data_IF_495245019521
#
_entry.id   IF_495245019521
#
_cell.length_a   1.000
_cell.length_b   1.000
_cell.length_c   1.000
_cell.angle_alpha   90.00
_cell.angle_beta   90.00
_cell.angle_gamma   90.00
#
_symmetry.space_group_name_H-M   'P 1'
#
loop_
_entity.id
_entity.type
_entity.pdbx_description
1 polymer ?
#
# COMPACT_ATOMS: atom_id res chain seq x y z
N UNK A 1 -24.85 -21.61 -1.35
CA UNK A 1 -25.15 -20.53 -1.52
C UNK A 1 -24.14 -20.03 -1.06
N UNK A 2 -23.43 -18.82 -1.99
CA UNK A 2 -21.50 -18.61 -1.73
C UNK A 2 -22.56 -16.84 -1.76
N UNK A 3 -22.10 -16.25 -0.32
CA UNK A 3 -22.29 -15.12 0.24
C UNK A 3 -21.66 -14.53 -0.34
N UNK A 4 -21.80 -13.26 -0.72
CA UNK A 4 -20.52 -11.85 -1.49
C UNK A 4 -20.68 -10.86 -0.67
N UNK A 5 -19.73 -10.49 0.07
CA UNK A 5 -19.78 -9.32 0.81
C UNK A 5 -19.82 -7.86 -0.05
N UNK A 6 -19.30 -8.43 -1.59
CA UNK A 6 -19.09 -7.09 -2.83
C UNK A 6 -20.67 -6.26 -3.28
N UNK A 7 -21.59 -6.83 -2.45
CA UNK A 7 -22.86 -6.16 -2.81
C UNK A 7 -23.05 -4.96 -2.05
N UNK A 8 -22.45 -4.73 -0.97
CA UNK A 8 -23.10 -3.22 -0.34
C UNK A 8 -21.89 -2.56 -1.00
N UNK A 9 -21.36 -2.17 -1.48
CA UNK A 9 -19.74 -1.26 -1.98
C UNK A 9 -19.76 -0.92 -3.08
N UNK A 10 -20.76 -1.11 -4.11
CA UNK A 10 -20.53 -0.15 -5.91
C UNK A 10 -21.62 0.88 -6.50
N UNK A 11 -21.27 2.17 -6.08
CA UNK A 11 -21.50 3.26 -6.65
C UNK A 11 -20.60 3.94 -6.74
N UNK A 12 -19.84 4.19 -7.91
CA UNK A 12 -19.09 5.22 -8.49
C UNK A 12 -19.32 5.59 -9.40
N UNK A 13 -19.69 6.60 -9.72
CA UNK A 13 -19.60 7.07 -11.04
C UNK A 13 -18.95 7.40 -12.38
N UNK A 14 -19.62 7.13 -13.72
CA UNK A 14 -18.99 6.96 -14.61
C UNK A 14 -17.77 8.25 -14.99
N UNK A 15 -16.66 7.87 -15.15
CA UNK A 15 -15.49 8.30 -16.05
C UNK A 15 -14.69 7.70 -16.88
N UNK A 16 -14.86 7.32 -17.96
CA UNK A 16 -14.40 6.36 -19.15
C UNK A 16 -12.28 7.17 -19.68
N UNK A 17 -11.62 6.79 -19.18
CA UNK A 17 -10.25 6.88 -19.66
C UNK A 17 -9.71 6.59 -20.46
N UNK A 18 -9.74 6.89 -21.59
CA UNK A 18 -8.83 6.67 -22.91
C UNK A 18 -7.53 6.19 -22.87
N UNK A 19 -7.00 4.86 -23.56
CA UNK A 19 -5.35 4.75 -23.49
C UNK A 19 -4.64 5.11 -24.78
N UNK A 20 -3.52 5.80 -25.20
CA UNK A 20 -2.50 6.11 -26.21
C UNK A 20 -1.22 5.23 -25.76
N UNK A 21 -0.89 4.40 -26.45
CA UNK A 21 0.74 4.22 -26.06
C UNK A 21 0.85 2.52 -25.60
N UNK A 22 0.50 2.07 -26.27
CA UNK A 22 1.58 0.68 -26.98
C UNK A 22 2.85 0.28 -25.93
N UNK A 23 2.65 -0.97 -25.56
CA UNK A 23 3.72 -2.28 -25.70
C UNK A 23 4.68 -2.37 -24.73
N UNK A 24 4.68 -1.92 -23.32
CA UNK A 24 5.76 -2.13 -22.32
C UNK A 24 5.29 -2.71 -21.03
N UNK A 25 4.93 -4.12 -21.24
CA UNK A 25 3.94 -4.95 -19.60
C UNK A 25 2.83 -4.13 -20.26
N UNK A 26 1.85 -4.51 -20.75
CA UNK A 26 0.33 -5.10 -20.61
C UNK A 26 0.71 -5.62 -18.66
N UNK A 27 -0.09 -4.70 -17.59
CA UNK A 27 -0.65 -5.87 -16.75
C UNK A 27 -1.78 -6.35 -16.74
N UNK A 28 -1.86 -7.42 -17.98
CA UNK A 28 -2.76 -8.03 -18.50
C UNK A 28 -3.05 -8.87 -17.71
N UNK A 29 -2.80 -9.34 -16.63
CA UNK A 29 -3.20 -9.81 -15.75
C UNK A 29 -3.92 -8.43 -14.52
N UNK A 30 -5.01 -8.21 -14.33
CA UNK A 30 -6.03 -7.28 -13.78
C UNK A 30 -5.87 -8.19 -12.72
N UNK A 31 -4.89 -8.63 -11.69
CA UNK A 31 -5.22 -9.12 -10.37
C UNK A 31 -6.36 -8.72 -9.21
N UNK A 32 -7.10 -7.37 -9.39
CA UNK A 32 -8.11 -7.20 -8.88
C UNK A 32 -9.52 -7.70 -8.82
N UNK A 33 -9.52 -8.32 -9.87
CA UNK A 33 -10.73 -9.09 -9.97
C UNK A 33 -10.95 -10.23 -9.10
N UNK A 34 -9.89 -10.36 -8.29
CA UNK A 34 -10.36 -12.13 -7.34
C UNK A 34 -11.46 -11.86 -6.76
N UNK A 35 -11.92 -13.04 -5.92
CA UNK A 35 -12.32 -12.74 -4.74
C UNK A 35 -11.68 -13.15 -3.50
N UNK A 36 -10.72 -13.15 -3.45
CA UNK A 36 -9.63 -12.96 -2.54
C UNK A 36 -9.51 -11.88 -2.48
N UNK A 37 -9.11 -11.18 -3.18
CA UNK A 37 -8.72 -9.64 -3.19
C UNK A 37 -10.07 -8.51 -2.80
N UNK A 38 -11.24 -8.88 -3.03
CA UNK A 38 -12.44 -8.36 -2.79
C UNK A 38 -12.62 -8.44 -0.90
N UNK A 39 -12.41 -9.47 -0.57
CA UNK A 39 -12.59 -9.74 0.54
C UNK A 39 -11.83 -9.16 1.63
N UNK A 40 -10.38 -8.98 1.24
CA UNK A 40 -9.33 -8.76 1.70
C UNK A 40 -9.09 -7.33 1.86
N UNK A 41 -10.11 -6.44 1.07
CA UNK A 41 -10.26 -5.33 1.17
C UNK A 41 -11.18 -4.63 1.74
N UNK A 42 -12.84 -5.31 1.71
CA UNK A 42 -13.56 -5.64 2.61
C UNK A 42 -13.17 -5.46 4.07
N UNK A 43 -12.29 -6.83 4.06
CA UNK A 43 -12.10 -6.76 5.69
C UNK A 43 -11.46 -5.88 6.01
N UNK A 44 -10.12 -5.14 5.35
CA UNK A 44 -9.06 -4.06 5.54
C UNK A 44 -9.80 -2.78 5.71
N UNK A 45 -11.18 -2.80 5.09
CA UNK A 45 -12.43 -1.52 5.23
C UNK A 45 -12.70 -1.33 6.87
N UNK A 46 -13.60 -2.92 6.78
CA UNK A 46 -14.11 -3.02 8.16
C UNK A 46 -13.54 -2.90 9.50
N UNK A 47 -11.91 -3.49 9.29
CA UNK A 47 -11.34 -3.37 10.02
C UNK A 47 -10.91 -1.46 10.65
N UNK A 48 -10.97 -0.75 9.59
CA UNK A 48 -10.43 0.51 9.85
C UNK A 48 -11.34 1.32 10.50
N UNK A 49 -13.01 1.24 9.72
CA UNK A 49 -13.74 1.52 10.32
C UNK A 49 -14.36 1.33 11.62
N UNK A 50 -14.47 -0.03 11.85
CA UNK A 50 -15.41 -0.76 13.30
C UNK A 50 -14.33 -1.33 14.23
N UNK A 51 -12.65 -1.38 13.57
CA UNK A 51 -11.82 -1.82 14.57
C UNK A 51 -11.54 -3.35 14.28
N UNK A 52 -11.10 -4.50 15.06
CA UNK A 52 -10.95 -5.94 14.89
C UNK A 52 -12.34 -6.64 15.24
N UNK A 53 -13.10 -5.92 16.52
CA UNK A 53 -14.57 -6.55 16.94
C UNK A 53 -15.25 -6.90 15.25
N UNK A 54 -15.22 -6.07 14.07
CA UNK A 54 -16.41 -6.13 12.94
C UNK A 54 -16.55 -7.51 12.59
N UNK A 55 -15.52 -8.80 13.09
CA UNK A 55 -15.43 -10.04 12.41
C UNK A 55 -16.89 -10.61 13.38
N UNK A 56 -16.77 -9.97 14.72
CA UNK A 56 -18.29 -11.01 15.50
C UNK A 56 -19.42 -10.09 15.02
N UNK A 57 -19.05 -9.21 14.49
CA UNK A 57 -20.71 -8.41 13.70
C UNK A 57 -21.31 -9.36 12.36
N UNK A 58 -19.98 -9.83 12.08
CA UNK A 58 -19.83 -10.17 10.15
C UNK A 58 -20.22 -12.07 10.72
N UNK A 59 -19.95 -12.84 11.80
CA UNK A 59 -20.54 -14.11 12.00
C UNK A 59 -21.69 -14.27 12.40
N UNK A 60 -22.34 -12.76 13.47
CA UNK A 60 -23.73 -12.87 13.64
C UNK A 60 -24.74 -12.49 12.26
N UNK A 61 -24.25 -12.11 11.35
CA UNK A 61 -24.84 -11.89 10.16
C UNK A 61 -24.69 -12.88 9.55
N UNK A 62 -23.77 -13.86 9.25
CA UNK A 62 -23.73 -15.14 8.89
C UNK A 62 -24.23 -16.29 9.54
N UNK A 63 -25.47 -15.62 10.61
CA UNK A 63 -25.79 -16.54 11.51
C UNK A 63 -24.71 -17.89 11.97
N UNK A 64 -23.33 -17.42 12.33
CA UNK A 64 -22.13 -18.03 12.73
C UNK A 64 -21.83 -17.93 14.55
N UNK A 65 -21.65 -18.68 15.13
CA UNK A 65 -21.36 -18.53 16.33
C UNK A 65 -19.94 -17.68 16.12
N UNK A 66 -19.69 -16.35 17.16
CA UNK A 66 -18.32 -15.21 17.17
C UNK A 66 -17.35 -16.05 17.70
N UNK A 67 -18.12 -16.93 18.62
CA UNK A 67 -16.94 -17.35 19.60
C UNK A 67 -16.04 -16.54 20.23
N UNK A 68 -16.38 -16.73 22.06
CA UNK A 68 -15.44 -15.93 22.81
C UNK A 68 -13.83 -15.43 22.87
N UNK A 69 -12.91 -16.95 22.35
CA UNK A 69 -11.99 -16.34 21.95
C UNK A 69 -11.85 -15.02 20.78
N UNK A 70 -12.48 -15.29 19.85
CA UNK A 70 -12.43 -14.23 18.94
C UNK A 70 -13.01 -12.89 19.32
N UNK A 71 -13.66 -12.50 20.56
CA UNK A 71 -14.13 -11.60 20.95
C UNK A 71 -13.30 -11.04 22.00
N UNK A 72 -12.86 -11.75 22.95
CA UNK A 72 -11.88 -11.45 23.41
C UNK A 72 -10.32 -11.22 22.65
N UNK A 73 -9.89 -11.52 21.58
CA UNK A 73 -9.00 -11.19 20.82
C UNK A 73 -9.32 -9.59 20.01
N UNK A 74 -10.26 -9.80 19.29
CA UNK A 74 -10.72 -8.44 18.86
C UNK A 74 -10.93 -6.67 19.65
N UNK A 75 -11.50 -7.30 21.22
CA UNK A 75 -11.15 -6.31 22.12
C UNK A 75 -10.01 -5.78 22.10
N UNK A 76 -8.89 -7.29 22.73
CA UNK A 76 -7.40 -6.65 22.98
C UNK A 76 -6.91 -6.07 21.47
N UNK A 77 -7.22 -6.39 20.34
CA UNK A 77 -6.51 -5.64 19.67
C UNK A 77 -7.08 -4.35 19.38
N UNK A 78 -8.13 -4.17 19.70
CA UNK A 78 -8.49 -2.48 19.36
C UNK A 78 -8.34 -2.00 20.53
N UNK A 79 -8.22 -1.73 21.99
CA UNK A 79 -7.18 -1.64 22.54
C UNK A 79 -5.73 -1.68 22.28
N UNK A 80 -4.99 -2.16 21.45
CA UNK A 80 -3.60 -1.78 21.22
C UNK A 80 -3.75 -0.77 20.25
N UNK A 81 -5.14 -1.01 18.95
CA UNK A 81 -5.15 0.47 17.89
C UNK A 81 -5.73 1.69 18.28
N UNK A 82 -6.49 1.60 19.57
CA UNK A 82 -6.74 2.76 20.51
C UNK A 82 -5.48 3.82 20.92
N UNK A 83 -4.57 3.06 21.26
CA UNK A 83 -3.43 3.39 22.41
C UNK A 83 -2.73 4.08 21.03
N UNK A 84 -2.23 3.08 19.76
CA UNK A 84 -1.54 3.34 18.91
C UNK A 84 -1.72 4.64 18.46
N UNK A 85 -3.27 4.88 18.07
CA UNK A 85 -3.87 5.64 17.35
C UNK A 85 -3.74 7.17 18.23
N UNK A 86 -3.85 7.15 19.84
CA UNK A 86 -3.59 8.44 20.75
C UNK A 86 -2.14 8.49 20.12
N UNK A 87 -1.10 7.51 20.43
CA UNK A 87 0.34 7.82 20.62
C UNK A 87 0.80 8.65 19.16
N UNK A 88 0.35 8.16 17.87
CA UNK A 88 0.49 8.42 16.71
C UNK A 88 -0.23 10.19 16.40
N UNK A 89 -1.34 10.33 17.26
CA UNK A 89 -2.32 11.85 17.14
C UNK A 89 -1.33 13.16 17.87
N UNK A 90 -0.09 12.27 19.31
CA UNK A 90 0.72 12.85 19.40
C UNK A 90 1.74 13.95 18.98
N UNK A 91 1.80 15.79 19.33
CA UNK A 91 2.80 16.45 18.68
C UNK A 91 4.19 15.73 18.63
N UNK A 92 4.78 14.74 19.65
CA UNK A 92 5.91 14.51 19.76
C UNK A 92 5.93 13.23 18.73
N UNK A 93 5.09 12.54 18.46
CA UNK A 93 5.07 11.19 17.34
C UNK A 93 5.18 11.56 16.07
N UNK A 94 4.52 12.94 15.41
CA UNK A 94 4.30 13.44 14.61
C UNK A 94 5.63 14.27 13.83
N UNK A 95 6.49 14.83 14.96
CA UNK A 95 7.47 15.85 15.10
C UNK A 95 8.79 15.08 14.40
N UNK A 96 8.75 13.46 15.55
CA UNK A 96 9.56 12.34 14.93
C UNK A 96 9.41 11.86 14.13
N UNK A 97 8.05 11.85 13.42
CA UNK A 97 7.88 11.01 11.66
C UNK A 97 8.71 12.61 10.78
N UNK A 98 8.31 13.71 11.13
CA UNK A 98 8.97 14.50 10.25
C UNK A 98 10.52 14.17 10.05
N UNK A 99 10.97 14.21 11.51
CA UNK A 99 12.82 14.37 11.22
C UNK A 99 13.01 13.09 10.62
N UNK A 100 12.46 11.52 10.67
CA UNK A 100 12.70 10.76 10.21
C UNK A 100 12.93 10.68 8.78
N UNK A 101 11.94 10.98 8.29
CA UNK A 101 11.47 11.48 6.85
C UNK A 101 12.66 12.53 5.93
N UNK A 102 13.34 13.20 6.91
CA UNK A 102 14.24 14.51 5.94
C UNK A 102 15.21 13.37 6.02
N UNK A 103 15.79 12.72 7.32
CA UNK A 103 17.06 12.28 7.66
C UNK A 103 17.15 11.00 6.43
N UNK A 104 16.01 10.24 6.19
CA UNK A 104 15.68 9.17 4.97
C UNK A 104 15.90 9.90 3.75
N UNK A 105 15.54 11.18 3.25
CA UNK A 105 15.95 11.51 2.13
C UNK A 105 16.96 11.78 2.00
N UNK A 106 17.57 12.61 3.24
CA UNK A 106 19.31 12.87 2.90
C UNK A 106 20.13 11.91 2.74
N UNK A 107 19.93 11.23 3.68
CA UNK A 107 20.59 9.27 3.21
C UNK A 107 20.24 8.72 1.81
N UNK A 108 19.47 8.91 1.19
CA UNK A 108 18.83 8.37 -0.39
C UNK A 108 19.45 9.55 -1.53
N UNK A 109 19.92 10.81 -1.09
CA UNK A 109 20.17 11.56 -2.03
C UNK A 109 22.06 11.33 -2.12
N UNK A 110 22.62 10.93 -0.68
CA UNK A 110 24.08 11.10 -0.19
C UNK A 110 24.25 9.45 -1.09
N UNK A 111 23.32 8.97 -1.05
CA UNK A 111 23.49 7.13 -1.92
C UNK A 111 23.13 8.01 -3.30
N UNK A 112 22.41 7.91 -3.78
CA UNK A 112 22.26 8.27 -5.27
C UNK A 112 23.70 9.21 -5.75
N UNK A 113 24.27 10.54 -5.28
CA UNK A 113 25.34 10.69 -5.63
C UNK A 113 26.30 10.05 -5.92
N UNK A 114 26.54 8.89 -4.63
CA UNK A 114 27.57 7.87 -4.55
C UNK A 114 27.68 7.06 -6.06
N UNK A 115 26.36 6.86 -6.72
CA UNK A 115 26.26 5.97 -7.74
C UNK A 115 26.53 6.69 -9.19
N UNK A 116 26.82 8.04 -9.09
CA UNK A 116 27.13 8.83 -9.76
C UNK A 116 26.16 9.01 -11.39
N UNK A 117 26.02 9.38 -12.85
CA UNK A 117 25.59 9.75 -13.73
C UNK A 117 26.13 8.03 -14.65
N UNK A 118 26.35 6.82 -14.01
CA UNK A 118 26.98 5.88 -14.12
C UNK A 118 25.72 5.37 -15.47
N UNK A 119 24.88 5.52 -16.04
CA UNK A 119 24.17 5.30 -16.94
C UNK A 119 23.48 6.40 -17.71
N UNK A 120 23.80 7.61 -18.14
CA UNK A 120 23.02 8.20 -19.15
C UNK A 120 23.86 7.74 -20.27
N UNK A 121 22.75 6.75 -21.06
CA UNK A 121 23.06 5.86 -22.47
C UNK A 121 23.93 7.14 -23.40
N UNK A 122 24.23 8.39 -23.32
CA UNK A 122 25.20 9.41 -24.13
C UNK A 122 26.34 9.95 -23.42
N UNK A 123 27.19 8.12 -23.18
CA UNK A 123 29.02 8.76 -22.78
C UNK A 123 29.37 8.42 -24.16
N UNK A 124 29.51 9.12 -25.06
CA UNK A 124 29.90 9.43 -26.26
C UNK A 124 31.63 9.11 -25.97
N UNK A 125 32.04 8.47 -26.21
CA UNK A 125 33.81 8.25 -26.17
C UNK A 125 34.43 8.56 -27.51
N UNK A 126 34.76 10.12 -27.24
CA UNK A 126 35.56 10.33 -28.68
C UNK A 126 36.68 9.76 -28.99
N UNK A 127 36.74 8.50 -29.73
CA UNK A 127 37.87 8.11 -29.91
C UNK A 127 38.54 8.80 -31.27
N UNK A 128 39.22 10.18 -30.32
CA UNK A 128 40.55 11.01 -31.63
C UNK A 128 41.46 10.98 -31.03
N UNK A 129 42.28 10.41 -30.20
CA UNK A 129 43.56 10.31 -30.05
C UNK A 129 44.55 9.19 -29.82
N UNK A 130 44.00 8.31 -30.99
CA UNK A 130 44.94 7.30 -31.38
C UNK A 130 45.63 7.35 -32.89
N UNK A 131 46.21 8.23 -32.92
CA UNK A 131 46.92 8.55 -34.34
C UNK A 131 47.83 9.38 -34.13
N UNK A 132 48.76 9.47 -32.64
CA UNK A 132 50.10 10.00 -32.99
C UNK A 132 51.06 9.87 -31.87
N UNK A 133 51.44 8.58 -32.31
CA UNK A 133 52.41 7.70 -31.76
C UNK A 133 53.10 6.67 -32.93
N UNK A 134 53.31 7.68 -33.96
CA UNK A 134 54.40 6.27 -34.84
C UNK A 134 56.20 7.19 -34.57
#
# INVERSE_FOLDING_TARGET
MSWNIAEYGINTGKRKFQPDCGKQSQKSRFYGRSSSLRNRLSASVLQKNEGYTWLSKVNEASLLSPGQHTLSIGKKMDKKLKRERERQNTKEFKRRRIKLKKQKKKSELRSKVKEGTTYENNAEVYEDELENWR
#
